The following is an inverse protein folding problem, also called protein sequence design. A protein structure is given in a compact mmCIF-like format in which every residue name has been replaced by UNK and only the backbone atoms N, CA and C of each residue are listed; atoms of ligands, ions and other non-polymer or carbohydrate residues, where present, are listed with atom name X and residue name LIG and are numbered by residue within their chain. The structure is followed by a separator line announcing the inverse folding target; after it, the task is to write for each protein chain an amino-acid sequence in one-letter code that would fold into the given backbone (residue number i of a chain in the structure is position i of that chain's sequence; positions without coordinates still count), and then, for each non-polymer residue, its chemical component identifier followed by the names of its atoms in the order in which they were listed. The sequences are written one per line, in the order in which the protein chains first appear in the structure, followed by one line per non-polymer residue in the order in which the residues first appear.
data_IF_437386227737
#
_entry.id   IF_437386227737
#
_cell.length_a   1.000
_cell.length_b   1.000
_cell.length_c   1.000
_cell.angle_alpha   90.00
_cell.angle_beta   90.00
_cell.angle_gamma   90.00
#
_symmetry.space_group_name_H-M   'P 1'
#
loop_
_entity.id
_entity.type
_entity.pdbx_description
1 polymer ?
#
# COMPACT_ATOMS: atom_id res chain seq x y z
N UNK A 1 8.77 -23.17 3.08
CA UNK A 1 8.09 -22.23 3.25
C UNK A 1 8.78 -21.21 2.68
N UNK A 2 8.67 -20.26 1.14
CA UNK A 2 9.22 -20.04 0.23
C UNK A 2 9.21 -18.23 0.88
N UNK A 3 10.25 -18.48 1.67
CA UNK A 3 10.32 -16.42 2.25
C UNK A 3 10.77 -15.41 1.05
N UNK A 4 10.36 -14.67 1.31
CA UNK A 4 10.53 -13.30 0.17
C UNK A 4 10.34 -11.95 0.96
N UNK A 5 11.22 -11.04 0.38
CA UNK A 5 11.07 -9.86 1.11
C UNK A 5 10.53 -8.56 0.19
N UNK A 6 9.24 -8.26 0.96
CA UNK A 6 8.48 -7.24 0.36
C UNK A 6 9.15 -6.06 0.07
N UNK A 7 8.86 -5.57 -1.15
CA UNK A 7 9.83 -4.53 -1.94
C UNK A 7 9.11 -2.98 -1.29
N UNK A 8 7.85 -3.14 -0.51
CA UNK A 8 7.30 -1.92 0.38
C UNK A 8 7.68 -1.81 1.83
N UNK A 9 7.62 -3.05 2.48
CA UNK A 9 7.83 -2.73 3.65
C UNK A 9 10.13 -3.21 4.21
N UNK A 10 10.27 -3.58 3.07
CA UNK A 10 11.56 -4.53 3.19
C UNK A 10 11.63 -5.38 3.84
N UNK A 11 10.53 -5.94 4.69
CA UNK A 11 10.84 -7.53 5.64
C UNK A 11 10.89 -8.58 4.77
N UNK A 12 11.23 -9.63 5.46
CA UNK A 12 11.31 -10.52 4.99
C UNK A 12 9.85 -11.52 5.75
N UNK A 13 9.04 -12.06 4.63
CA UNK A 13 7.89 -12.85 5.14
C UNK A 13 7.45 -14.22 4.37
N UNK A 14 7.38 -15.24 5.18
CA UNK A 14 6.68 -16.24 4.60
C UNK A 14 4.99 -16.27 3.79
N UNK A 15 4.22 -14.85 4.16
CA UNK A 15 2.69 -15.65 3.53
C UNK A 15 2.91 -15.55 2.07
N UNK A 16 1.87 -15.97 1.39
CA UNK A 16 1.47 -15.66 0.32
C UNK A 16 1.48 -13.79 -0.20
N UNK A 17 2.13 -13.63 -1.60
CA UNK A 17 1.86 -12.20 -1.27
C UNK A 17 0.48 -11.96 -2.43
N UNK A 18 0.06 -10.40 -1.86
CA UNK A 18 -0.98 -10.11 -2.16
C UNK A 18 -0.60 -9.07 -3.84
N UNK A 19 -1.54 -8.60 -4.39
CA UNK A 19 -1.16 -7.05 -5.29
C UNK A 19 -1.32 -6.43 -4.72
N UNK A 20 -0.63 -4.92 -4.83
CA UNK A 20 -0.96 -3.71 -4.52
C UNK A 20 -1.69 -3.17 -5.48
N UNK A 21 -2.70 -2.55 -4.71
CA UNK A 21 -3.59 -1.46 -5.10
C UNK A 21 -3.68 -0.47 -5.78
N UNK A 22 -1.96 -0.07 -5.62
CA UNK A 22 -1.34 1.33 -6.27
C UNK A 22 -0.80 1.39 -8.34
N UNK A 23 -0.70 -0.22 -8.07
CA UNK A 23 -0.36 0.28 -9.61
C UNK A 23 -1.05 -1.58 -10.19
N UNK A 24 -1.92 -1.93 -9.56
CA UNK A 24 -2.16 -3.77 -9.93
C UNK A 24 -1.04 -4.62 -10.26
N UNK A 25 0.24 -4.40 -9.72
CA UNK A 25 0.94 -5.09 -10.91
C UNK A 25 2.02 -5.86 -9.48
N UNK A 26 2.54 -5.00 -8.43
CA UNK A 26 3.80 -5.03 -7.92
C UNK A 26 3.06 -6.29 -6.35
N UNK A 27 3.93 -7.36 -6.57
CA UNK A 27 3.82 -8.26 -5.13
C UNK A 27 3.80 -7.58 -4.21
N UNK A 28 3.05 -7.60 -2.76
CA UNK A 28 3.57 -7.09 -1.29
C UNK A 28 2.89 -7.66 -0.16
N UNK A 29 3.31 -7.72 0.62
CA UNK A 29 3.18 -8.69 1.83
C UNK A 29 1.46 -8.12 1.92
N UNK A 30 0.86 -9.73 3.29
CA UNK A 30 -0.17 -9.34 3.35
C UNK A 30 -0.55 -8.08 4.33
N UNK A 31 0.34 -7.83 5.22
CA UNK A 31 0.20 -6.43 6.15
C UNK A 31 0.26 -5.24 5.40
N UNK A 32 1.11 -5.04 4.30
CA UNK A 32 1.00 -4.21 3.01
C UNK A 32 -0.25 -4.00 2.57
N UNK A 33 -0.45 -4.67 2.25
CA UNK A 33 -2.23 -4.68 1.38
C UNK A 33 -3.20 -4.71 2.42
N UNK A 34 -3.43 -4.90 3.52
CA UNK A 34 -4.30 -4.49 4.43
C UNK A 34 -4.17 -2.95 4.40
N UNK A 35 -2.68 -2.34 4.81
CA UNK A 35 -2.41 -1.11 5.19
C UNK A 35 -3.23 0.08 3.58
N UNK A 36 -2.84 -0.31 2.50
CA UNK A 36 -3.36 0.14 1.14
C UNK A 36 -4.44 0.47 1.11
N UNK A 37 -5.77 -0.74 1.37
CA UNK A 37 -6.86 -0.98 1.99
C UNK A 37 -7.39 0.21 2.81
N UNK A 38 -6.74 -0.20 4.37
CA UNK A 38 -7.67 0.91 5.39
C UNK A 38 -7.07 2.31 4.52
N UNK A 39 -6.03 2.45 4.05
CA UNK A 39 -5.77 4.28 3.60
C UNK A 39 -6.91 4.20 2.38
N UNK A 40 -7.09 3.26 1.58
CA UNK A 40 -8.03 3.84 0.45
C UNK A 40 -9.59 4.24 1.27
N UNK A 41 -9.86 3.49 2.36
CA UNK A 41 -10.81 3.20 3.02
C UNK A 41 -11.10 4.70 3.73
N UNK A 42 -10.03 5.22 4.26
CA UNK A 42 -9.95 6.41 4.91
C UNK A 42 -9.75 7.40 4.11
N UNK A 43 -9.26 7.74 2.83
CA UNK A 43 -9.65 8.69 1.89
C UNK A 43 -11.03 9.15 2.03
N UNK A 44 -11.20 7.39 1.06
CA UNK A 44 -13.19 7.71 0.76
C UNK A 44 -13.93 8.33 1.93
N UNK A 45 -13.64 7.92 3.46
CA UNK A 45 -14.18 8.56 4.25
C UNK A 45 -14.13 10.01 4.43
N UNK A 46 -13.40 10.43 4.25
CA UNK A 46 -12.54 11.57 4.56
C UNK A 46 -13.14 12.57 3.29
N UNK A 47 -13.36 12.03 2.20
CA UNK A 47 -14.05 12.78 1.31
C UNK A 47 -15.99 12.72 1.18
N UNK A 48 -15.85 11.81 1.90
CA UNK A 48 -17.84 11.44 2.05
C UNK A 48 -18.23 12.66 3.75
N UNK A 49 -17.15 12.59 4.33
CA UNK A 49 -17.10 13.79 5.53
C UNK A 49 -17.19 15.42 5.26
N UNK A 50 -16.57 15.23 3.91
CA UNK A 50 -16.02 17.02 3.67
C UNK A 50 -14.72 17.19 4.37
N UNK A 51 -13.96 16.48 5.01
CA UNK A 51 -13.03 16.72 5.42
C UNK A 51 -11.66 17.00 4.84
N UNK A 52 -10.79 17.65 5.22
CA UNK A 52 -9.58 18.17 4.36
C UNK A 52 -8.79 16.81 4.80
N UNK A 53 -8.49 15.91 3.52
CA UNK A 53 -7.56 15.34 3.02
C UNK A 53 -6.28 15.52 2.53
N UNK A 54 -5.08 15.81 3.52
CA UNK A 54 -4.37 16.48 2.57
C UNK A 54 -3.83 15.51 1.04
N UNK A 55 -4.08 16.02 0.14
CA UNK A 55 -3.93 15.24 -1.22
C UNK A 55 -1.97 15.11 -1.10
N UNK A 56 -1.17 15.47 -0.44
CA UNK A 56 -0.15 15.35 -0.91
C UNK A 56 0.31 13.98 0.25
N UNK A 57 -0.39 13.32 0.85
CA UNK A 57 -0.37 11.81 2.12
C UNK A 57 -1.20 11.26 0.80
N UNK A 58 -1.29 11.08 -0.05
CA UNK A 58 -2.39 10.34 -2.02
C UNK A 58 -0.73 10.18 -2.47
N UNK A 59 -0.01 11.24 -2.75
CA UNK A 59 1.10 10.82 -3.58
C UNK A 59 2.03 10.54 -2.78
N UNK A 60 2.53 11.20 -1.59
CA UNK A 60 3.23 10.01 -0.83
C UNK A 60 3.68 8.66 -0.75
N UNK A 61 2.29 8.46 -0.50
CA UNK A 61 1.90 7.22 -0.39
C UNK A 61 2.13 6.15 -1.29
N UNK A 62 1.93 6.31 -2.38
CA UNK A 62 2.95 5.68 -4.07
C UNK A 62 4.67 5.74 -4.00
N UNK A 63 4.91 6.61 -3.84
CA UNK A 63 6.26 6.67 -3.94
C UNK A 63 7.19 5.52 -3.50
N UNK A 64 6.72 4.92 -2.80
CA UNK A 64 8.00 3.20 -2.66
C UNK A 64 8.21 2.82 -4.23
N UNK A 65 7.01 2.54 -4.68
CA UNK A 65 6.97 2.60 -6.29
C UNK A 65 8.00 2.54 -6.86
N UNK A 66 8.15 3.88 -7.16
CA UNK A 66 9.36 4.65 -7.53
C UNK A 66 10.99 3.55 -7.34
N UNK A 67 10.99 3.16 -6.22
CA UNK A 67 11.68 2.22 -5.73
C UNK A 67 12.11 0.74 -6.29
N UNK A 68 10.64 0.45 -6.89
CA UNK A 68 10.58 -0.96 -7.67
C UNK A 68 10.36 -1.02 -9.14
N UNK A 69 9.93 0.20 -9.67
CA UNK A 69 9.98 0.38 -11.03
C UNK A 69 11.09 1.54 -11.77
#
# INVERSE_FOLDING_TARGET
MNEWKCPKCKKTVDCHPGTSRRDNKTKICSECCTDEAIFDFQVAQAKQKKKIFPENFIALEKEWLKEVN
#
